data_IF_959863498119
#
_entry.id   IF_959863498119
#
_cell.length_a   1.000
_cell.length_b   1.000
_cell.length_c   1.000
_cell.angle_alpha   90.00
_cell.angle_beta   90.00
_cell.angle_gamma   90.00
#
_symmetry.space_group_name_H-M   'P 1'
#
loop_
_entity.id
_entity.type
_entity.pdbx_description
1 polymer ?
#
# COMPACT_ATOMS: atom_id res chain seq x y z
N UNK A 1 -5.35 19.07 -22.83
CA UNK A 1 -5.85 18.27 -22.80
C UNK A 1 -5.69 17.82 -21.78
N UNK A 2 -5.93 17.51 -21.39
CA UNK A 2 -6.13 17.15 -20.86
C UNK A 2 -5.04 16.24 -19.87
N UNK A 3 -5.34 16.44 -19.04
CA UNK A 3 -4.56 15.73 -19.07
C UNK A 3 -4.77 15.08 -18.07
N UNK A 4 -5.08 14.35 -18.06
CA UNK A 4 -5.45 13.43 -17.21
C UNK A 4 -4.88 13.18 -16.44
N UNK A 5 -4.39 13.74 -15.28
CA UNK A 5 -3.76 13.23 -14.26
C UNK A 5 -4.97 12.18 -13.43
N UNK A 6 -4.58 11.04 -14.10
CA UNK A 6 -5.03 9.78 -13.69
C UNK A 6 -4.25 9.72 -12.36
N UNK A 7 -4.97 9.48 -11.35
CA UNK A 7 -4.32 9.61 -9.86
C UNK A 7 -3.24 7.99 -10.38
N UNK A 8 -2.07 7.98 -9.59
CA UNK A 8 -1.39 6.30 -9.29
C UNK A 8 -2.68 5.78 -8.35
N UNK A 9 -2.89 4.55 -8.45
CA UNK A 9 -3.11 3.56 -8.16
C UNK A 9 -2.47 2.44 -8.04
N UNK A 10 -2.43 1.72 -6.26
CA UNK A 10 -1.93 0.48 -6.21
C UNK A 10 -2.62 -0.32 -4.83
N UNK A 11 -2.16 -1.54 -5.10
CA UNK A 11 -2.76 -2.57 -4.49
C UNK A 11 -2.16 -2.36 -3.14
N UNK A 12 -2.69 -2.67 -2.29
CA UNK A 12 -1.80 -3.27 -0.53
C UNK A 12 -2.72 -4.13 0.00
N UNK A 13 -1.71 -5.22 0.82
CA UNK A 13 -2.11 -6.06 1.29
C UNK A 13 -1.59 -6.23 2.59
N UNK A 14 -1.99 -7.17 3.41
CA UNK A 14 -0.45 -7.87 3.95
C UNK A 14 -1.45 -9.03 4.47
N UNK A 15 -0.08 -9.92 4.79
CA UNK A 15 -0.55 -10.99 5.70
C UNK A 15 -1.58 -10.77 6.71
N UNK A 16 -0.74 -9.86 7.63
CA UNK A 16 -1.32 -9.88 9.22
C UNK A 16 -2.40 -8.43 8.99
N UNK A 17 -3.63 -8.94 9.53
CA UNK A 17 -4.31 -7.96 9.16
C UNK A 17 -4.45 -6.11 10.36
N UNK A 18 -3.42 -6.26 11.47
CA UNK A 18 -2.91 -5.32 12.32
C UNK A 18 -2.43 -4.26 11.20
N UNK A 19 -1.11 -5.39 10.84
CA UNK A 19 -0.07 -4.32 9.16
C UNK A 19 -1.66 -3.51 8.21
N UNK A 20 -2.55 -4.12 8.19
CA UNK A 20 -3.64 -3.48 7.19
C UNK A 20 -4.38 -2.52 7.74
N UNK A 21 -4.51 -2.41 8.87
CA UNK A 21 -5.55 -1.48 9.85
C UNK A 21 -4.51 -0.69 9.81
N UNK A 22 -3.16 -0.91 10.10
CA UNK A 22 -2.49 0.76 10.66
C UNK A 22 -2.26 1.66 9.23
N UNK A 23 -1.66 0.49 8.42
CA UNK A 23 -1.70 1.13 7.20
C UNK A 23 -3.01 2.17 6.51
N UNK A 24 -3.94 1.56 6.55
CA UNK A 24 -5.36 2.39 6.59
C UNK A 24 -5.42 3.42 7.15
N UNK A 25 -5.23 3.37 8.44
CA UNK A 25 -5.51 4.60 9.68
C UNK A 25 -5.14 5.74 9.08
N UNK A 26 -3.76 5.23 8.90
CA UNK A 26 -2.72 6.27 8.48
C UNK A 26 -2.85 7.04 7.09
N UNK A 27 -3.16 6.06 6.43
CA UNK A 27 -3.17 6.42 4.60
C UNK A 27 -4.46 7.29 4.55
N UNK A 28 -5.54 7.40 5.71
CA UNK A 28 -6.91 7.88 5.44
C UNK A 28 -6.56 9.35 5.77
N UNK A 29 -5.96 9.54 6.85
CA UNK A 29 -5.59 11.12 7.38
C UNK A 29 -4.71 11.45 6.62
N UNK A 30 -4.38 11.03 5.26
CA UNK A 30 -2.98 11.98 4.72
C UNK A 30 -4.11 12.40 3.42
N UNK A 31 -3.64 13.81 3.01
CA UNK A 31 -3.91 14.58 1.99
C UNK A 31 -3.27 13.67 0.27
N UNK A 32 -4.22 14.11 -0.47
CA UNK A 32 -4.11 13.46 -1.55
C UNK A 32 -4.05 12.01 -1.56
N UNK A 33 -4.62 11.39 -0.72
CA UNK A 33 -4.62 9.74 -1.01
C UNK A 33 -6.04 9.65 -0.36
N UNK A 34 -6.67 8.65 -1.15
CA UNK A 34 -7.14 8.20 -1.01
C UNK A 34 -7.59 6.82 -1.28
N UNK A 35 -7.72 6.00 0.00
CA UNK A 35 -7.63 4.85 0.43
C UNK A 35 -9.01 4.06 0.59
N UNK A 36 -9.25 2.88 -0.03
CA UNK A 36 -10.57 2.25 -0.18
C UNK A 36 -10.40 0.61 0.68
N UNK A 37 -10.78 0.21 1.44
CA UNK A 37 -11.01 -1.27 1.98
C UNK A 37 -11.98 -2.46 0.76
N UNK A 38 -11.27 -2.82 0.41
CA UNK A 38 -11.99 -4.07 -0.08
C UNK A 38 -11.66 -5.42 -0.02
N UNK A 39 -13.42 -5.68 0.52
CA UNK A 39 -13.31 -7.36 1.52
C UNK A 39 -12.81 -8.10 0.31
N UNK A 40 -12.13 -9.13 0.73
CA UNK A 40 -11.65 -10.27 0.01
C UNK A 40 -12.99 -11.49 0.38
N UNK A 41 -13.66 -12.26 -0.53
CA UNK A 41 -14.17 -12.63 -0.24
C UNK A 41 -12.82 -14.10 0.08
N UNK A 42 -13.64 -14.53 1.00
CA UNK A 42 -12.94 -16.14 2.15
C UNK A 42 -13.86 -16.81 0.78
N UNK A 43 -13.12 -18.48 0.73
CA UNK A 43 -13.74 -19.31 0.14
C UNK A 43 -14.57 -19.69 0.54
N UNK A 44 -15.56 -20.67 0.49
CA UNK A 44 -16.49 -21.25 1.64
C UNK A 44 -16.14 -22.22 2.16
N UNK A 45 -16.12 -22.39 3.11
CA UNK A 45 -15.51 -22.99 4.28
C UNK A 45 -14.10 -23.04 5.19
N UNK A 46 -13.86 -21.78 4.51
CA UNK A 46 -12.84 -20.83 5.29
C UNK A 46 -13.16 -20.41 6.03
N UNK A 47 -12.74 -20.30 7.36
CA UNK A 47 -13.07 -19.90 8.61
C UNK A 47 -12.26 -18.64 9.07
N UNK A 48 -11.29 -18.13 8.64
CA UNK A 48 -10.60 -17.60 8.84
C UNK A 48 -11.31 -15.91 8.40
N UNK A 49 -10.44 -14.67 9.17
CA UNK A 49 -11.40 -13.34 8.74
C UNK A 49 -10.61 -13.45 7.43
N UNK A 50 -11.56 -12.59 5.98
CA UNK A 50 -10.67 -11.94 4.89
C UNK A 50 -9.82 -11.25 5.36
N UNK A 51 -8.81 -10.38 4.99
CA UNK A 51 -7.49 -9.73 4.89
C UNK A 51 -8.36 -8.83 3.49
N UNK A 52 -8.34 -7.58 4.30
CA UNK A 52 -8.98 -7.03 2.66
C UNK A 52 -8.01 -6.38 2.64
N UNK A 53 -8.03 -5.79 0.95
CA UNK A 53 -7.13 -5.49 0.55
C UNK A 53 -7.42 -3.81 0.37
N UNK A 54 -6.33 -3.07 0.06
CA UNK A 54 -6.91 -1.13 -0.20
C UNK A 54 -6.33 -1.09 -1.46
N UNK A 55 -6.95 -0.67 -1.64
CA UNK A 55 -7.23 0.21 -2.93
C UNK A 55 -7.03 1.57 -2.39
N UNK A 56 -5.45 2.16 -2.90
CA UNK A 56 -4.96 3.54 -2.74
C UNK A 56 -4.37 4.23 -4.49
N UNK A 57 -5.39 5.37 -3.91
CA UNK A 57 -4.70 6.15 -5.38
C UNK A 57 -4.28 7.40 -4.43
N UNK A 58 -3.49 8.02 -5.18
CA UNK A 58 -2.30 9.08 -5.55
C UNK A 58 -2.58 10.19 -6.21
N UNK A 59 -2.88 11.13 -5.74
CA UNK A 59 -2.53 11.97 -6.37
C UNK A 59 -0.70 12.28 -6.70
N UNK A 60 -0.63 13.07 -7.71
CA UNK A 60 1.04 13.82 -8.13
C UNK A 60 1.62 14.00 -6.83
N UNK A 61 1.47 14.79 -6.13
CA UNK A 61 2.33 15.40 -5.08
C UNK A 61 2.18 14.52 -3.75
N UNK A 62 1.16 12.99 -3.86
CA UNK A 62 1.02 12.47 -2.49
C UNK A 62 2.09 11.36 -2.45
N UNK A 63 3.44 10.88 -3.80
CA UNK A 63 3.94 9.62 -3.24
C UNK A 63 4.61 9.68 -2.63
N UNK A 64 5.55 11.14 -1.83
CA UNK A 64 6.28 11.22 -0.87
C UNK A 64 5.82 10.81 0.66
N UNK A 65 4.18 10.85 0.75
CA UNK A 65 3.56 11.09 1.55
C UNK A 65 3.60 9.51 2.04
N UNK A 66 2.92 8.78 1.12
CA UNK A 66 2.57 7.60 1.22
C UNK A 66 3.55 6.18 1.39
N UNK A 67 5.01 7.08 0.91
CA UNK A 67 5.87 6.58 1.37
C UNK A 67 6.81 6.55 2.85
N UNK A 68 6.46 7.80 3.14
CA UNK A 68 6.65 8.31 4.70
C UNK A 68 5.98 6.85 5.24
N UNK A 69 4.38 7.29 5.00
CA UNK A 69 3.70 6.09 5.69
C UNK A 69 4.26 4.87 5.81
N UNK A 70 4.48 3.83 4.58
CA UNK A 70 4.48 3.00 4.60
C UNK A 70 5.99 2.47 5.42
N UNK A 71 6.70 3.40 5.76
CA UNK A 71 8.35 3.40 6.20
C UNK A 71 7.89 3.34 7.63
N UNK A 72 7.18 4.33 8.50
CA UNK A 72 6.72 4.49 9.81
C UNK A 72 5.82 3.87 10.17
N UNK A 73 5.24 3.00 9.25
CA UNK A 73 4.12 1.79 10.03
C UNK A 73 5.52 0.71 9.55
N UNK A 74 6.32 0.15 9.13
CA UNK A 74 7.21 -0.35 8.92
C UNK A 74 8.16 -0.40 10.02
N UNK A 75 8.17 0.39 10.44
CA UNK A 75 9.28 0.82 11.82
C UNK A 75 8.66 0.59 12.88
N UNK A 76 7.47 1.00 13.51
CA UNK A 76 6.62 0.89 14.23
C UNK A 76 6.18 -0.88 14.25
N UNK A 77 6.07 -1.10 13.45
CA UNK A 77 5.72 -2.72 13.16
C UNK A 77 6.74 -3.78 14.00
N UNK A 78 8.09 -3.59 13.22
CA UNK A 78 9.06 -3.96 13.38
C UNK A 78 9.34 -5.38 12.63
N UNK A 79 9.92 -6.44 13.19
CA UNK A 79 10.06 -7.64 12.22
C UNK A 79 9.26 -8.41 11.57
N UNK A 80 8.17 -8.36 12.12
CA UNK A 80 6.53 -8.63 11.36
C UNK A 80 5.93 -8.03 10.66
N UNK A 81 6.48 -7.27 10.48
CA UNK A 81 5.91 -6.55 9.60
C UNK A 81 6.19 -7.30 7.71
N UNK A 82 5.09 -7.30 7.06
CA UNK A 82 4.92 -7.31 5.78
C UNK A 82 3.86 -7.11 5.51
N UNK A 83 4.00 -6.38 3.94
CA UNK A 83 2.99 -5.78 3.02
C UNK A 83 3.25 -6.24 1.75
N UNK A 84 2.37 -6.40 0.68
CA UNK A 84 2.30 -6.11 -0.23
C UNK A 84 2.35 -5.52 -1.49
N UNK A 85 2.44 -4.91 -2.23
CA UNK A 85 1.91 -3.81 -2.86
C UNK A 85 2.32 -4.32 -4.89
N UNK A 86 1.43 -4.03 -5.07
CA UNK A 86 1.06 -4.26 -6.30
C UNK A 86 0.32 -3.55 -7.10
N UNK A 87 0.83 -3.45 -8.56
CA UNK A 87 0.39 -1.89 -9.31
C UNK A 87 0.49 -2.79 -11.01
N UNK A 88 -0.89 -3.13 -11.94
CA UNK A 88 -0.50 -3.92 -12.63
C UNK A 88 0.10 -5.47 -12.87
N UNK A 89 0.88 -5.74 -13.27
CA UNK A 89 1.80 -6.40 -13.14
C UNK A 89 2.96 -6.42 -12.05
N UNK A 90 2.85 -5.54 -11.67
CA UNK A 90 4.25 -5.53 -10.72
C UNK A 90 3.77 -5.90 -9.40
N UNK A 91 4.69 -6.78 -8.55
CA UNK A 91 4.66 -6.99 -7.28
C UNK A 91 5.66 -6.73 -6.44
N UNK A 92 5.50 -6.45 -5.19
CA UNK A 92 6.73 -6.02 -4.34
C UNK A 92 6.21 -6.42 -2.82
N UNK A 93 7.49 -7.01 -2.45
CA UNK A 93 7.16 -7.41 -1.10
C UNK A 93 8.09 -6.36 -0.26
N UNK A 94 7.57 -5.64 1.00
CA UNK A 94 7.76 -4.52 1.70
C UNK A 94 7.86 -5.18 3.17
N UNK A 95 8.86 -5.55 4.01
CA UNK A 95 9.49 -5.67 5.28
C UNK A 95 10.43 -4.82 5.61
N UNK A 96 10.37 -4.50 7.48
CA UNK A 96 10.92 -3.71 8.02
C UNK A 96 12.34 -3.99 7.78
N UNK A 97 13.04 -4.94 7.35
CA UNK A 97 14.39 -5.56 6.76
C UNK A 97 14.45 -4.60 5.77
N UNK A 98 13.92 -4.52 4.86
CA UNK A 98 14.04 -4.13 3.50
C UNK A 98 13.24 -2.86 2.81
N UNK A 99 13.01 -2.10 4.16
CA UNK A 99 12.19 -0.96 4.06
C UNK A 99 12.82 -0.02 3.12
N UNK A 100 13.71 0.25 3.03
CA UNK A 100 15.09 1.18 2.85
C UNK A 100 15.14 0.93 1.13
N UNK A 101 15.53 -0.46 1.31
CA UNK A 101 16.03 -0.74 -0.31
C UNK A 101 14.79 -0.47 -1.30
N UNK A 102 13.42 -0.90 -1.07
CA UNK A 102 12.35 -0.94 -1.70
C UNK A 102 11.65 0.51 -1.81
N UNK A 103 11.52 1.55 -0.82
CA UNK A 103 10.97 2.63 -1.16
C UNK A 103 11.50 2.93 -2.42
N UNK A 104 12.26 3.28 -3.15
CA UNK A 104 13.11 4.01 -4.07
C UNK A 104 12.19 3.09 -5.41
N UNK A 105 11.99 1.98 -4.94
CA UNK A 105 11.45 0.87 -6.10
C UNK A 105 10.00 1.26 -6.02
N UNK A 106 9.39 1.38 -4.97
CA UNK A 106 7.73 1.51 -4.97
C UNK A 106 7.88 3.06 -5.44
N UNK A 107 8.84 3.93 -5.66
CA UNK A 107 8.78 5.26 -5.92
C UNK A 107 8.60 5.35 -7.49
N UNK A 108 9.22 4.62 -7.97
CA UNK A 108 9.80 4.13 -9.34
C UNK A 108 8.20 3.77 -10.23
N UNK A 109 7.36 2.36 -9.37
CA UNK A 109 6.91 1.93 -9.91
C UNK A 109 5.62 2.87 -10.15
N UNK A 110 4.80 3.17 -8.52
CA UNK A 110 3.88 4.79 -9.16
C UNK A 110 4.00 5.48 -9.94
N UNK A 111 5.67 5.73 -9.86
CA UNK A 111 5.58 7.74 -10.49
C UNK A 111 5.53 7.02 -12.16
N UNK A 112 5.43 5.66 -12.67
CA UNK A 112 5.57 5.11 -14.20
C UNK A 112 6.63 5.57 -14.64
N UNK A 113 7.75 5.50 -14.16
CA UNK A 113 9.19 5.71 -14.52
C UNK A 113 9.83 4.64 -15.49
N UNK A 114 10.41 5.01 -16.08
CA UNK A 114 10.45 3.49 -17.21
C UNK A 114 12.27 3.50 -17.08
#
# INVERSE_FOLDING_TARGET
MTENTVPAEVEVSADNPEDIDDVYSELRGAPGITVTAVPVSAEPGEQGAALDVLMVALSSGAVTAFLQIIKVVAESHGPKFSLKIRQGKNRLEVTADNIDEVLPVIRKLIDGES
#
